data_IF_523007149535
#
_entry.id   IF_523007149535
#
_cell.length_a   1.000
_cell.length_b   1.000
_cell.length_c   1.000
_cell.angle_alpha   90.00
_cell.angle_beta   90.00
_cell.angle_gamma   90.00
#
_symmetry.space_group_name_H-M   'P 1'
#
loop_
_entity.id
_entity.type
_entity.pdbx_description
1 polymer ?
#
# COMPACT_ATOMS: atom_id res chain seq x y z
N UNK A 1 3.82 -1.59 4.46
CA UNK A 1 2.55 -0.83 5.32
C UNK A 1 1.60 -2.76 5.82
N UNK A 2 1.34 -3.09 4.78
CA UNK A 2 0.98 -4.62 5.42
C UNK A 2 1.54 -5.46 6.95
N UNK A 3 2.58 -5.48 6.75
CA UNK A 3 3.51 -6.21 7.88
C UNK A 3 2.96 -5.35 9.46
N UNK A 4 3.32 -3.84 8.89
CA UNK A 4 3.53 -3.13 10.03
C UNK A 4 1.78 -3.11 10.78
N UNK A 5 0.98 -3.37 9.54
CA UNK A 5 -0.46 -3.28 10.36
C UNK A 5 -0.47 -4.14 11.26
N UNK A 6 -0.11 -5.58 10.80
CA UNK A 6 0.27 -6.94 12.27
C UNK A 6 0.81 -6.65 13.19
N UNK A 7 1.16 -5.87 13.56
CA UNK A 7 2.42 -5.16 14.55
C UNK A 7 3.88 -6.05 13.84
N UNK A 8 4.34 -6.39 13.22
CA UNK A 8 5.24 -7.19 12.81
C UNK A 8 6.45 -5.77 12.55
N UNK A 9 7.68 -6.28 12.94
CA UNK A 9 8.98 -4.90 12.24
C UNK A 9 9.16 -5.76 11.16
N UNK A 10 9.44 -5.13 9.74
CA UNK A 10 9.88 -5.27 8.86
C UNK A 10 11.12 -5.76 8.96
N UNK A 11 11.86 -6.88 8.80
CA UNK A 11 13.15 -7.20 8.55
C UNK A 11 13.80 -7.50 7.17
N UNK A 12 13.33 -7.49 6.24
CA UNK A 12 13.92 -8.00 4.93
C UNK A 12 12.97 -7.29 3.77
N UNK A 13 13.04 -7.91 2.08
CA UNK A 13 12.28 -7.97 1.35
C UNK A 13 12.94 -8.88 0.42
N UNK A 14 12.37 -9.53 -0.39
CA UNK A 14 12.75 -9.97 -1.70
C UNK A 14 11.72 -9.87 -2.77
N UNK A 15 12.67 -9.38 -3.78
CA UNK A 15 11.54 -8.74 -4.87
C UNK A 15 11.75 -9.98 -6.47
N UNK A 16 10.76 -9.80 -7.00
CA UNK A 16 10.20 -10.83 -8.29
C UNK A 16 10.07 -9.78 -9.26
N UNK A 17 11.13 -9.19 -10.32
CA UNK A 17 10.60 -8.36 -11.39
C UNK A 17 10.38 -9.11 -12.66
N UNK A 18 9.29 -8.76 -12.86
CA UNK A 18 8.60 -9.31 -14.15
C UNK A 18 8.22 -8.15 -15.45
N UNK A 19 9.65 -8.60 -16.47
CA UNK A 19 9.58 -7.54 -17.44
C UNK A 19 9.79 -8.07 -19.06
N UNK A 20 9.06 -7.31 -19.82
CA UNK A 20 9.42 -7.50 -21.33
C UNK A 20 11.12 -7.85 -21.47
N UNK A 21 10.89 -7.78 -22.87
CA UNK A 21 12.32 -7.81 -23.75
C UNK A 21 13.19 -6.87 -23.22
N UNK A 22 14.34 -6.53 -22.26
CA UNK A 22 15.59 -5.76 -22.19
C UNK A 22 16.07 -4.67 -22.87
N UNK A 23 15.98 -5.21 -24.76
CA UNK A 23 16.50 -4.49 -25.56
C UNK A 23 15.66 -4.03 -26.01
N UNK A 24 14.55 -3.48 -25.76
CA UNK A 24 13.60 -2.77 -25.76
C UNK A 24 13.83 -1.31 -25.39
N UNK A 25 14.08 -0.07 -25.72
CA UNK A 25 14.41 0.93 -25.01
C UNK A 25 13.61 1.16 -23.89
N UNK A 26 12.49 1.67 -23.86
CA UNK A 26 11.32 1.31 -22.89
C UNK A 26 11.59 0.76 -22.13
N UNK A 27 11.14 -0.99 -22.43
CA UNK A 27 11.79 -1.71 -21.36
C UNK A 27 12.27 -1.86 -20.45
N UNK A 28 14.02 -1.81 -21.10
CA UNK A 28 15.55 -1.05 -20.57
C UNK A 28 14.85 0.12 -19.25
N UNK A 29 14.09 1.28 -19.93
CA UNK A 29 13.74 2.19 -18.69
C UNK A 29 13.12 1.61 -17.74
N UNK A 30 11.49 1.34 -18.07
CA UNK A 30 11.39 0.61 -17.10
C UNK A 30 11.76 -0.23 -15.83
N UNK A 31 12.74 -1.08 -16.30
CA UNK A 31 14.06 -2.07 -15.25
C UNK A 31 14.32 -1.03 -14.55
N UNK A 32 15.27 -0.03 -15.27
CA UNK A 32 16.28 0.59 -14.82
C UNK A 32 15.10 1.09 -13.58
N UNK A 33 14.49 1.66 -13.66
CA UNK A 33 13.59 2.61 -12.83
C UNK A 33 12.28 2.03 -11.62
N UNK A 34 12.04 0.74 -11.69
CA UNK A 34 11.89 -0.18 -11.17
C UNK A 34 12.76 -0.73 -9.90
N UNK A 35 13.99 -0.65 -10.86
CA UNK A 35 15.13 -1.13 -9.59
C UNK A 35 15.79 0.12 -8.67
N UNK A 36 15.59 0.82 -9.20
CA UNK A 36 15.44 2.62 -8.27
C UNK A 36 14.97 2.98 -7.36
N UNK A 37 13.36 2.33 -7.84
CA UNK A 37 12.62 3.00 -6.73
C UNK A 37 12.16 2.12 -5.71
N UNK A 38 12.62 0.39 -6.08
CA UNK A 38 12.40 -0.38 -4.75
C UNK A 38 14.19 -0.10 -4.20
N UNK A 39 15.21 0.33 -4.60
CA UNK A 39 16.31 1.19 -3.73
C UNK A 39 15.98 2.07 -3.10
N UNK A 40 16.13 3.15 -3.76
CA UNK A 40 15.12 4.00 -2.93
C UNK A 40 14.21 3.38 -1.86
N UNK A 41 13.28 3.42 -2.21
CA UNK A 41 12.10 2.98 -0.74
C UNK A 41 13.07 2.23 0.43
N UNK A 42 14.33 0.87 0.15
CA UNK A 42 14.63 0.36 0.84
C UNK A 42 15.70 0.83 1.74
N UNK A 43 16.70 1.95 1.29
CA UNK A 43 17.15 2.40 1.73
C UNK A 43 16.88 3.30 2.75
N UNK A 44 15.19 4.57 2.43
CA UNK A 44 14.82 5.09 3.00
C UNK A 44 13.73 4.82 4.61
N UNK A 45 13.44 3.67 3.77
CA UNK A 45 13.13 2.68 4.82
C UNK A 45 13.57 1.52 6.03
N UNK A 46 15.04 1.70 5.80
CA UNK A 46 16.43 0.88 6.24
C UNK A 46 16.03 -0.68 6.13
N UNK A 47 15.70 -1.28 4.94
CA UNK A 47 15.27 -2.55 4.68
C UNK A 47 16.39 -3.11 3.57
N UNK A 48 16.51 -4.13 4.06
CA UNK A 48 17.51 -5.17 2.99
C UNK A 48 17.03 -5.99 1.99
N UNK A 49 17.30 -5.71 0.78
CA UNK A 49 17.42 -6.86 -0.45
C UNK A 49 18.00 -8.04 0.10
N UNK A 50 17.30 -8.98 0.50
CA UNK A 50 17.95 -10.61 0.77
C UNK A 50 17.98 -11.65 -0.15
N UNK A 51 16.93 -11.42 -1.18
CA UNK A 51 16.96 -12.69 -2.37
C UNK A 51 15.92 -11.48 -3.44
N UNK A 52 16.16 -12.76 -4.54
CA UNK A 52 15.05 -12.00 -5.56
C UNK A 52 15.40 -12.67 -6.95
N UNK A 53 13.79 -12.16 -7.85
CA UNK A 53 14.37 -13.18 -9.01
C UNK A 53 14.03 -12.19 -10.20
N UNK A 54 14.94 -12.43 -11.81
CA UNK A 54 14.44 -11.15 -12.76
C UNK A 54 13.46 -12.41 -13.72
N UNK A 55 12.63 -12.27 -14.08
CA UNK A 55 12.25 -12.85 -15.00
C UNK A 55 11.90 -11.79 -16.44
N UNK A 56 12.66 -12.00 -17.66
CA UNK A 56 12.73 -11.34 -18.83
C UNK A 56 11.93 -12.10 -20.10
N UNK A 57 11.42 -11.34 -20.72
CA UNK A 57 11.04 -11.47 -22.43
C UNK A 57 9.55 -11.84 -21.84
N UNK A 58 8.51 -10.97 -20.94
CA UNK A 58 7.35 -11.33 -20.75
C UNK A 58 6.57 -10.82 -21.47
N UNK A 59 6.72 -11.10 -22.75
CA UNK A 59 5.63 -10.15 -23.78
C UNK A 59 5.34 -11.90 -24.70
N UNK A 60 3.77 -11.05 -25.14
CA UNK A 60 2.83 -12.04 -26.11
C UNK A 60 2.17 -11.28 -27.47
N UNK A 61 1.74 -12.31 -28.59
CA UNK A 61 0.83 -11.43 -29.54
C UNK A 61 0.16 -10.34 -28.97
N UNK A 62 -0.61 -10.14 -28.11
CA UNK A 62 -1.32 -9.22 -27.27
C UNK A 62 -0.20 -8.33 -26.45
N UNK A 63 0.94 -8.37 -26.68
CA UNK A 63 1.91 -7.30 -26.07
C UNK A 63 2.53 -7.46 -25.01
N UNK A 64 3.09 -6.47 -24.15
CA UNK A 64 4.43 -6.81 -23.60
C UNK A 64 3.72 -6.39 -21.94
N UNK A 65 3.35 -7.21 -21.26
CA UNK A 65 2.73 -7.04 -19.59
C UNK A 65 3.48 -5.63 -19.20
N UNK A 66 2.81 -5.03 -18.31
CA UNK A 66 3.12 -4.32 -17.37
C UNK A 66 4.32 -4.26 -16.85
N UNK A 67 5.28 -3.47 -16.29
CA UNK A 67 6.21 -4.01 -15.58
C UNK A 67 5.45 -4.07 -14.21
N UNK A 68 6.12 -5.59 -13.67
CA UNK A 68 5.71 -5.86 -12.40
C UNK A 68 6.64 -6.22 -11.46
N UNK A 69 7.28 -4.91 -10.39
CA UNK A 69 7.89 -5.79 -9.27
C UNK A 69 7.51 -6.25 -8.43
N UNK A 70 7.45 -7.08 -7.98
CA UNK A 70 6.52 -7.75 -6.87
C UNK A 70 7.50 -8.15 -5.80
N UNK A 71 6.95 -7.63 -4.47
CA UNK A 71 7.84 -7.70 -3.43
C UNK A 71 7.56 -8.00 -2.26
N UNK A 72 8.01 -9.56 -1.93
CA UNK A 72 7.84 -10.12 -1.17
C UNK A 72 8.58 -9.61 0.41
N UNK A 73 7.51 -9.26 1.41
CA UNK A 73 8.41 -9.06 2.92
C UNK A 73 8.08 -10.11 3.91
N UNK A 74 9.32 -10.34 4.95
CA UNK A 74 9.35 -10.55 5.94
C UNK A 74 9.70 -9.79 7.25
N UNK A 75 8.79 -9.75 8.55
CA UNK A 75 8.44 -9.32 9.17
C UNK A 75 8.48 -10.14 10.92
N UNK A 76 9.29 -9.62 11.91
CA UNK A 76 9.12 -9.95 13.03
C UNK A 76 7.79 -9.46 14.08
N UNK A 77 7.08 -10.59 14.55
CA UNK A 77 6.33 -10.32 15.82
C UNK A 77 7.41 -10.73 16.97
N UNK A 78 8.07 -10.14 17.81
CA UNK A 78 8.86 -10.22 19.47
C UNK A 78 7.80 -11.23 20.01
N UNK A 79 6.08 -10.93 20.66
CA UNK A 79 5.41 -11.35 20.95
C UNK A 79 3.58 -12.05 20.16
N UNK A 80 3.89 -13.09 19.86
CA UNK A 80 2.67 -13.47 19.18
C UNK A 80 0.92 -12.79 19.56
N UNK A 81 1.50 -12.69 21.10
CA UNK A 81 -0.35 -12.57 21.66
C UNK A 81 -0.14 -10.61 21.29
N UNK A 82 0.98 -10.53 20.75
CA UNK A 82 0.61 -9.04 20.43
C UNK A 82 0.34 -8.16 18.85
N UNK A 83 -0.27 -9.55 17.84
CA UNK A 83 -0.67 -9.89 16.66
C UNK A 83 -2.12 -8.70 16.36
N UNK A 84 -1.81 -7.28 15.53
CA UNK A 84 -2.71 -6.70 15.30
C UNK A 84 -3.82 -7.34 13.93
N UNK A 85 -4.61 -7.40 13.94
CA UNK A 85 -6.34 -8.13 13.33
C UNK A 85 -6.91 -7.00 12.52
N UNK A 86 -7.69 -6.84 11.14
CA UNK A 86 -7.59 -5.28 10.29
C UNK A 86 -8.82 -5.27 10.64
N UNK A 87 -9.73 -6.11 11.28
CA UNK A 87 -11.37 -5.90 11.76
C UNK A 87 -11.44 -5.20 12.92
N UNK A 88 -12.62 -4.18 12.66
CA UNK A 88 -13.25 -3.26 14.24
C UNK A 88 -13.38 -4.34 15.34
N UNK A 89 -13.01 -4.16 16.16
CA UNK A 89 -13.13 -4.90 17.29
C UNK A 89 -14.29 -5.03 18.20
N UNK A 90 -14.98 -3.57 18.47
CA UNK A 90 -15.91 -2.87 19.68
C UNK A 90 -16.68 -2.19 19.13
N UNK A 91 -17.68 -2.12 19.73
CA UNK A 91 -18.55 -0.72 19.61
C UNK A 91 -18.01 0.65 20.36
N UNK A 92 -17.91 1.81 19.90
CA UNK A 92 -17.02 2.68 20.35
C UNK A 92 -15.78 3.10 20.48
N UNK A 93 -15.38 1.82 19.50
CA UNK A 93 -13.47 2.36 19.00
C UNK A 93 -13.55 3.75 18.22
N UNK A 94 -12.88 4.67 18.25
CA UNK A 94 -12.44 5.42 17.45
C UNK A 94 -11.41 5.03 16.42
N UNK A 95 -12.06 5.13 15.07
CA UNK A 95 -11.01 5.36 13.76
C UNK A 95 -10.53 6.57 13.45
N UNK A 96 -9.10 6.21 13.23
CA UNK A 96 -8.53 7.32 12.53
C UNK A 96 -7.46 7.06 11.20
N UNK A 97 -7.53 7.99 10.19
CA UNK A 97 -7.09 7.88 9.40
C UNK A 97 -5.14 8.38 8.97
N UNK A 98 -4.53 7.51 8.89
CA UNK A 98 -2.73 7.60 9.78
C UNK A 98 -2.06 8.25 7.80
N UNK A 99 -2.14 9.29 7.82
CA UNK A 99 -1.23 9.39 6.85
C UNK A 99 -1.43 11.04 6.47
N UNK A 100 -1.71 11.31 4.76
CA UNK A 100 -2.05 12.32 3.67
C UNK A 100 -3.31 12.59 4.61
N UNK A 101 -4.68 11.47 4.40
CA UNK A 101 -5.83 11.88 4.91
C UNK A 101 -6.53 11.95 3.46
N UNK A 102 -7.58 12.85 3.47
CA UNK A 102 -8.64 13.03 2.28
C UNK A 102 -8.16 13.57 1.11
N UNK A 103 -6.70 13.43 0.37
CA UNK A 103 -6.11 14.83 -0.33
C UNK A 103 -6.95 14.27 -1.89
N UNK A 104 -7.22 15.08 -2.34
CA UNK A 104 -8.35 15.56 -4.14
C UNK A 104 -7.53 14.92 -4.89
N UNK A 105 -6.43 13.62 -4.52
CA UNK A 105 -5.23 13.25 -5.75
C UNK A 105 -5.66 11.56 -5.32
N UNK A 106 -4.94 11.31 -6.31
CA UNK A 106 -4.78 9.46 -6.28
C UNK A 106 -5.30 8.84 -7.13
N UNK A 107 -6.15 8.90 -7.44
CA UNK A 107 -7.09 8.37 -8.72
C UNK A 107 -5.70 7.98 -9.82
N UNK A 108 -4.95 8.33 -9.94
CA UNK A 108 -4.24 8.26 -11.12
C UNK A 108 -3.29 6.74 -10.87
N UNK A 109 -3.69 5.90 -11.89
CA UNK A 109 -3.36 4.54 -11.96
C UNK A 109 -3.95 3.35 -10.70
N UNK A 110 -5.74 4.04 -10.04
CA UNK A 110 -6.28 3.00 -9.74
C UNK A 110 -7.40 2.37 -9.87
N UNK A 111 -7.53 1.52 -9.14
CA UNK A 111 -8.39 0.27 -9.39
C UNK A 111 -10.01 1.48 -10.33
N UNK A 112 -10.33 1.97 -9.42
CA UNK A 112 -11.38 3.19 -9.81
C UNK A 112 -11.34 3.57 -11.07
N UNK A 113 -10.42 4.09 -11.27
CA UNK A 113 -10.06 4.89 -12.83
C UNK A 113 -10.10 3.86 -13.72
N UNK A 114 -9.58 2.52 -13.48
CA UNK A 114 -9.52 1.37 -14.88
C UNK A 114 -11.44 1.40 -14.61
N UNK A 115 -11.78 0.67 -13.49
CA UNK A 115 -13.21 -0.13 -13.41
C UNK A 115 -14.23 1.03 -14.22
N UNK A 116 -14.06 2.14 -13.03
CA UNK A 116 -15.42 3.00 -13.78
C UNK A 116 -14.94 3.82 -14.68
N UNK A 117 -14.22 4.28 -15.21
CA UNK A 117 -13.76 4.89 -16.79
C UNK A 117 -13.00 4.13 -17.35
N UNK A 118 -12.57 3.03 -17.43
CA UNK A 118 -11.95 2.45 -18.10
C UNK A 118 -10.53 2.92 -18.85
N UNK A 119 -9.63 3.76 -17.83
CA UNK A 119 -8.62 4.77 -17.75
C UNK A 119 -7.40 4.10 -16.89
N UNK A 120 -6.92 3.99 -18.08
CA UNK A 120 -5.49 3.20 -17.23
C UNK A 120 -4.38 4.93 -17.53
N UNK A 121 -3.90 5.57 -15.94
CA UNK A 121 -3.19 6.73 -16.39
C UNK A 121 -3.55 7.27 -15.81
N UNK A 122 -2.43 8.60 -15.42
CA UNK A 122 -1.76 9.46 -14.21
C UNK A 122 -0.59 9.11 -13.78
N UNK A 123 -0.06 9.70 -12.70
CA UNK A 123 1.22 9.65 -11.82
C UNK A 123 0.98 9.23 -10.35
N UNK A 124 1.18 8.40 -10.31
CA UNK A 124 1.17 8.28 -8.40
C UNK A 124 2.21 8.40 -8.13
N UNK A 125 2.37 9.33 -6.52
CA UNK A 125 3.77 9.90 -5.85
C UNK A 125 3.82 9.18 -4.43
N UNK A 126 4.57 9.34 -3.78
CA UNK A 126 4.67 8.79 -3.14
C UNK A 126 5.92 9.34 -1.77
N UNK A 127 5.51 10.13 -0.67
CA UNK A 127 6.30 10.63 0.20
C UNK A 127 7.02 9.43 1.47
N UNK A 128 8.28 8.82 0.93
CA UNK A 128 8.96 8.03 1.43
C UNK A 128 9.24 8.58 3.02
N UNK A 129 8.79 10.01 3.05
CA UNK A 129 9.54 10.71 4.76
C UNK A 129 8.31 10.40 5.70
N UNK A 130 6.96 10.62 5.23
CA UNK A 130 6.07 10.30 5.61
C UNK A 130 5.41 9.35 5.79
N UNK A 131 5.81 8.12 4.59
CA UNK A 131 5.64 6.86 4.96
C UNK A 131 6.19 6.08 5.75
N UNK A 132 7.71 6.48 6.15
CA UNK A 132 8.71 5.77 7.18
C UNK A 132 7.82 6.37 8.93
N UNK A 133 7.02 7.76 8.50
CA UNK A 133 6.67 7.83 10.08
C UNK A 133 5.35 7.51 10.66
N UNK A 134 4.78 7.16 9.30
CA UNK A 134 3.25 6.75 9.50
C UNK A 134 3.52 4.94 9.86
N UNK A 135 4.26 4.18 8.90
CA UNK A 135 4.75 2.91 9.42
C UNK A 135 5.17 2.80 10.98
N UNK A 136 6.34 4.13 11.07
CA UNK A 136 6.43 3.91 12.96
C UNK A 136 5.78 4.06 14.38
N UNK A 137 4.84 5.02 13.62
CA UNK A 137 3.66 5.40 14.28
C UNK A 137 2.77 4.38 15.03
N UNK A 138 2.54 3.56 13.78
CA UNK A 138 1.16 2.75 13.78
C UNK A 138 2.05 1.27 14.74
N UNK A 139 3.48 0.78 14.27
CA UNK A 139 4.08 -0.02 15.13
C UNK A 139 4.26 0.37 16.58
N UNK A 140 4.80 1.39 17.01
CA UNK A 140 4.48 2.15 18.02
C UNK A 140 3.51 1.76 19.25
N UNK A 141 2.34 2.28 18.17
CA UNK A 141 1.19 2.36 18.84
C UNK A 141 0.41 0.89 19.27
N UNK A 142 0.56 0.24 18.05
CA UNK A 142 0.23 -1.39 18.49
C UNK A 142 1.19 -1.42 19.36
N UNK A 143 2.40 -1.76 19.45
CA UNK A 143 3.80 -2.60 20.38
C UNK A 143 3.20 -1.92 21.83
N UNK A 144 2.46 -0.77 22.44
CA UNK A 144 1.87 0.12 23.33
C UNK A 144 0.52 -0.30 23.75
N UNK A 145 -0.22 -1.00 23.08
CA UNK A 145 -1.53 -1.29 22.99
C UNK A 145 -2.52 -0.46 22.91
N UNK A 146 -2.16 0.74 22.40
CA UNK A 146 -3.10 1.64 21.87
C UNK A 146 -4.08 1.24 21.00
N UNK A 147 -4.01 0.66 19.89
CA UNK A 147 -4.37 0.33 18.82
C UNK A 147 -5.08 -0.87 18.40
N UNK A 148 -6.56 -1.34 18.68
CA UNK A 148 -6.98 -2.84 18.77
C UNK A 148 -7.21 -3.39 17.02
N UNK A 149 -6.82 -2.45 16.56
CA UNK A 149 -6.98 -3.17 14.70
C UNK A 149 -6.05 -2.16 14.03
N UNK A 150 -5.53 -2.65 12.91
CA UNK A 150 -5.33 -1.85 11.79
C UNK A 150 -5.24 -2.45 10.38
N UNK A 151 -5.55 -1.75 9.24
CA UNK A 151 -5.58 -2.03 8.28
C UNK A 151 -4.75 -1.15 7.47
N UNK A 152 -4.17 -1.48 5.90
CA UNK A 152 -3.61 -0.28 4.81
C UNK A 152 -4.57 -0.08 4.08
N UNK A 153 -4.68 0.94 3.95
CA UNK A 153 -5.38 1.78 2.66
C UNK A 153 -4.48 1.52 1.58
N UNK A 154 -5.06 0.66 0.36
CA UNK A 154 -4.26 0.19 -0.53
C UNK A 154 -5.80 0.26 -1.81
N UNK A 155 -6.02 -0.49 -2.89
CA UNK A 155 -6.35 -0.82 -3.70
C UNK A 155 -8.03 -0.32 -3.26
N UNK A 156 -8.66 0.07 -4.55
CA UNK A 156 -9.88 0.42 -4.12
C UNK A 156 -10.03 2.15 -3.12
N UNK A 157 -8.90 2.59 -2.61
CA UNK A 157 -8.84 3.57 -1.21
C UNK A 157 -10.04 3.54 -0.22
N UNK A 158 -9.89 4.23 1.03
CA UNK A 158 -10.57 4.12 1.95
C UNK A 158 -11.90 3.55 2.14
N UNK A 159 -12.13 3.78 0.86
CA UNK A 159 -13.85 3.15 1.03
C UNK A 159 -13.86 1.49 1.10
N UNK A 160 -13.07 1.14 0.43
CA UNK A 160 -12.89 -0.47 0.52
C UNK A 160 -11.84 -0.67 1.74
N UNK A 161 -11.01 -0.02 2.04
CA UNK A 161 -10.76 -0.90 3.35
C UNK A 161 -11.68 -0.31 4.84
N UNK A 162 -11.95 0.16 4.83
CA UNK A 162 -13.39 0.77 6.01
C UNK A 162 -14.17 -0.34 5.36
N UNK A 163 -14.61 -0.80 4.26
CA UNK A 163 -15.68 -1.65 4.30
C UNK A 163 -14.71 -3.31 4.81
N UNK A 164 -13.47 -3.54 4.43
CA UNK A 164 -13.17 -4.81 4.80
C UNK A 164 -12.93 -4.49 5.96
N UNK A 165 -12.39 -3.79 6.69
CA UNK A 165 -12.41 -3.74 8.18
C UNK A 165 -13.84 -4.06 9.03
N UNK A 166 -15.13 -3.63 8.14
CA UNK A 166 -16.32 -3.80 9.24
C UNK A 166 -16.89 -5.55 8.71
N UNK A 167 -16.28 -5.78 7.27
CA UNK A 167 -16.75 -7.35 7.06
C UNK A 167 -15.95 -8.36 7.70
N UNK A 168 -14.53 -8.09 8.20
CA UNK A 168 -13.70 -8.72 9.28
C UNK A 168 -14.45 -9.60 10.12
N UNK A 169 -15.39 -8.74 10.77
CA UNK A 169 -15.61 -9.12 12.16
C UNK A 169 -17.07 -8.93 12.14
N UNK A 170 -17.91 -8.01 11.09
CA UNK A 170 -19.43 -7.87 10.86
C UNK A 170 -19.86 -6.54 11.47
N UNK A 171 -18.49 -5.90 12.39
CA UNK A 171 -18.62 -4.83 13.44
C UNK A 171 -18.92 -3.31 11.85
N UNK A 172 -20.17 -2.60 12.23
CA UNK A 172 -20.38 -1.42 10.91
C UNK A 172 -19.71 -0.32 11.43
N UNK A 173 -19.40 0.44 10.63
CA UNK A 173 -18.57 1.82 11.18
C UNK A 173 -19.55 3.21 10.77
N UNK A 174 -19.80 3.61 11.51
CA UNK A 174 -19.84 4.92 11.26
C UNK A 174 -19.46 6.05 11.20
N UNK A 175 -18.85 7.03 10.62
CA UNK A 175 -17.88 8.22 10.50
C UNK A 175 -18.75 9.49 10.97
N UNK A 176 -18.71 9.98 11.87
CA UNK A 176 -19.19 11.69 11.94
C UNK A 176 -18.44 13.00 11.47
N UNK A 177 -19.24 13.67 10.93
CA UNK A 177 -18.41 14.78 10.36
C UNK A 177 -17.47 14.41 9.03
N UNK A 178 -17.58 13.66 8.36
CA UNK A 178 -16.89 13.44 6.87
C UNK A 178 -17.23 14.97 6.23
N UNK A 179 -15.99 15.70 5.81
CA UNK A 179 -15.54 16.87 5.38
C UNK A 179 -14.65 16.58 4.52
N UNK A 180 -15.52 16.61 3.14
CA UNK A 180 -14.70 15.92 1.82
C UNK A 180 -14.45 17.54 1.36
N UNK A 181 -13.52 18.30 1.34
CA UNK A 181 -13.67 19.35 0.31
C UNK A 181 -13.06 19.04 -1.31
N UNK A 182 -13.76 19.29 -2.39
CA UNK A 182 -13.34 19.02 -3.56
C UNK A 182 -14.00 18.18 -4.01
N UNK A 183 -13.38 16.81 -4.73
CA UNK A 183 -13.62 15.26 -5.22
C UNK A 183 -13.85 14.48 -4.28
N UNK A 184 -14.79 14.29 -4.30
CA UNK A 184 -15.94 13.08 -3.33
C UNK A 184 -14.99 11.72 -3.77
N UNK A 185 -15.06 11.27 -5.14
CA UNK A 185 -14.53 10.12 -5.68
C UNK A 185 -12.91 10.16 -5.50
N UNK A 186 -12.29 11.09 -5.54
CA UNK A 186 -11.01 10.95 -5.06
C UNK A 186 -10.53 10.89 -3.95
N UNK A 187 -11.67 11.41 -2.86
CA UNK A 187 -11.18 11.13 -1.38
C UNK A 187 -11.42 10.01 -1.25
N UNK A 188 -12.05 9.01 -1.60
CA UNK A 188 -13.00 7.71 -1.08
C UNK A 188 -12.30 6.95 -1.64
N UNK A 189 -11.90 6.38 -3.11
CA UNK A 189 -11.33 5.77 -3.82
C UNK A 189 -9.89 6.23 -4.62
N UNK A 190 -9.71 7.23 -3.86
CA UNK A 190 -7.91 7.73 -4.53
C UNK A 190 -7.04 6.54 -3.68
N UNK A 191 -5.78 6.15 -4.20
CA UNK A 191 -4.84 5.00 -3.56
C UNK A 191 -3.48 5.78 -3.10
N UNK A 192 -3.60 6.93 -2.84
CA UNK A 192 -3.05 7.63 -2.53
C UNK A 192 -1.73 6.69 -1.10
N UNK A 193 -0.68 6.60 -1.62
CA UNK A 193 0.30 6.17 -0.43
C UNK A 193 0.60 7.44 0.90
N UNK A 194 0.93 6.86 1.77
CA UNK A 194 1.44 7.90 2.96
C UNK A 194 0.74 8.81 3.20
#
# INVERSE_FOLDING_TARGET
>A
RNLVCTGAKPMAVTDCLNLGKPESKDVYYQLKECIRGIGRACRRLNIQVISGNVSLYNEAKEGVIYPTPICGMVGLIENADRRCDIGFVGEGDQVFLLGSGFDNEGLGGSEYLELIHGVVGGRPHIDLDLEKRVQSCCLKAIGRGVITSAHDCSDGGVAITLAECCLRRGVGFKGERWQFEGRVDAALFGEVQS
#
